data_IF_397354414956
#
_entry.id   IF_397354414956
#
_cell.length_a   1.000
_cell.length_b   1.000
_cell.length_c   1.000
_cell.angle_alpha   90.00
_cell.angle_beta   90.00
_cell.angle_gamma   90.00
#
_symmetry.space_group_name_H-M   'P 1'
#
loop_
_entity.id
_entity.type
_entity.pdbx_description
1 polymer ?
#
# COMPACT_ATOMS: atom_id res chain seq x y z
N UNK A 1 -2.74 2.97 16.67
CA UNK A 1 -3.39 2.58 15.72
C UNK A 1 -2.52 3.39 14.66
N UNK A 2 -1.62 2.19 13.79
CA UNK A 2 -0.65 2.88 12.67
C UNK A 2 -1.43 3.78 11.80
N UNK A 3 -0.85 4.79 11.22
CA UNK A 3 -1.14 6.08 10.27
C UNK A 3 -0.34 5.92 9.09
N UNK A 4 1.04 5.79 9.97
CA UNK A 4 1.93 5.98 8.46
C UNK A 4 3.34 4.71 8.29
N UNK A 5 3.73 5.09 7.55
CA UNK A 5 4.83 4.11 7.13
C UNK A 5 6.20 4.37 6.69
N UNK A 6 7.26 4.50 7.22
CA UNK A 6 8.43 5.20 6.38
C UNK A 6 9.28 4.00 5.70
N UNK A 7 9.65 4.33 4.54
CA UNK A 7 10.54 3.36 3.66
C UNK A 7 11.77 4.06 3.50
N UNK A 8 13.15 3.30 3.73
CA UNK A 8 14.01 3.55 3.02
C UNK A 8 14.21 3.35 1.27
N UNK A 9 14.80 3.81 0.64
CA UNK A 9 14.89 3.60 -1.01
C UNK A 9 15.86 2.38 -1.15
N UNK A 10 17.16 2.60 -0.99
CA UNK A 10 18.01 1.84 -1.50
C UNK A 10 18.07 0.49 -0.71
N UNK A 11 18.27 -0.85 -1.17
CA UNK A 11 18.31 -1.88 -0.65
C UNK A 11 16.56 -2.49 -0.54
N UNK A 12 15.57 -1.66 -0.42
CA UNK A 12 14.01 -1.87 0.35
C UNK A 12 13.39 -1.50 -1.24
N UNK A 13 13.39 -0.48 -1.60
CA UNK A 13 12.06 -0.01 -2.60
C UNK A 13 13.21 -0.32 -4.57
N UNK A 14 14.55 -0.40 -4.10
CA UNK A 14 15.38 -0.53 -5.10
C UNK A 14 16.29 -1.95 -4.59
N UNK A 15 16.86 -2.46 -5.70
CA UNK A 15 18.55 -3.12 -5.36
C UNK A 15 19.01 -2.47 -5.16
N UNK A 16 20.26 -2.86 -3.92
CA UNK A 16 21.19 -1.85 -3.84
C UNK A 16 22.41 -2.09 -4.72
N UNK A 17 22.62 -1.09 -5.49
CA UNK A 17 23.18 -0.72 -6.62
C UNK A 17 25.10 -0.61 -6.44
N UNK A 18 25.23 0.09 -5.12
CA UNK A 18 26.29 0.96 -5.07
C UNK A 18 27.71 0.31 -5.19
N UNK A 19 27.14 -1.59 -5.05
CA UNK A 19 28.40 -2.29 -5.49
C UNK A 19 28.99 -2.33 -6.90
N UNK A 20 28.02 -1.78 -7.67
CA UNK A 20 28.06 -1.78 -9.21
C UNK A 20 28.65 0.02 -9.43
N UNK A 21 28.63 1.08 -8.57
CA UNK A 21 28.86 2.02 -8.60
C UNK A 21 30.35 2.46 -8.04
N UNK A 22 30.51 1.69 -7.22
CA UNK A 22 31.94 1.55 -6.71
C UNK A 22 32.91 1.03 -7.63
N UNK A 23 32.82 -0.15 -8.49
CA UNK A 23 32.75 -0.70 -9.45
C UNK A 23 33.35 0.01 -10.67
N UNK A 24 32.59 0.72 -11.02
CA UNK A 24 32.78 1.79 -12.29
C UNK A 24 33.23 2.68 -12.11
N UNK A 25 33.40 3.54 -10.57
CA UNK A 25 34.48 4.28 -10.62
C UNK A 25 35.88 3.72 -10.48
N UNK A 26 35.96 3.24 -9.65
CA UNK A 26 37.50 2.57 -9.42
C UNK A 26 38.04 2.29 -11.02
N UNK A 27 37.00 1.45 -11.65
CA UNK A 27 37.73 0.78 -13.07
C UNK A 27 37.49 2.06 -14.18
N UNK A 28 37.18 3.17 -13.92
CA UNK A 28 37.12 4.65 -15.02
C UNK A 28 37.79 5.49 -14.57
N UNK A 29 37.85 5.77 -13.17
CA UNK A 29 39.24 6.27 -12.56
C UNK A 29 40.40 5.53 -12.52
N UNK A 30 40.64 4.50 -13.02
CA UNK A 30 41.87 3.41 -12.77
C UNK A 30 42.19 3.67 -11.59
N UNK A 31 41.77 3.93 -10.03
CA UNK A 31 42.27 3.88 -8.63
C UNK A 31 42.54 2.48 -8.12
N UNK A 32 42.76 2.23 -7.14
CA UNK A 32 43.35 0.75 -6.53
C UNK A 32 42.63 0.67 -5.78
N UNK A 33 41.59 -0.23 -5.14
CA UNK A 33 40.26 -0.70 -4.67
C UNK A 33 40.65 0.22 -2.99
N UNK A 34 41.48 -0.17 -2.81
CA UNK A 34 41.45 -0.09 -1.05
C UNK A 34 42.01 1.61 -1.32
N UNK A 35 42.43 1.86 -2.22
CA UNK A 35 42.58 3.51 -2.19
C UNK A 35 41.42 4.07 -2.31
N UNK A 36 40.03 3.59 -3.07
CA UNK A 36 38.80 4.22 -3.47
C UNK A 36 38.17 3.52 -2.15
N UNK A 37 37.99 2.78 -1.18
CA UNK A 37 37.31 2.59 -0.49
C UNK A 37 37.71 3.26 1.08
N UNK A 38 38.94 3.73 1.13
CA UNK A 38 39.48 4.68 2.30
C UNK A 38 38.72 6.54 2.26
N UNK A 39 39.04 6.46 0.81
CA UNK A 39 38.84 8.26 0.53
C UNK A 39 37.36 7.97 0.63
N UNK A 40 37.27 7.36 -0.54
CA UNK A 40 34.86 7.16 -0.73
C UNK A 40 34.17 7.36 0.48
N UNK A 41 34.95 6.72 1.32
CA UNK A 41 33.95 6.47 2.80
C UNK A 41 33.77 8.06 3.61
N UNK A 42 35.60 8.82 3.98
CA UNK A 42 35.62 10.21 4.31
C UNK A 42 34.51 11.03 3.55
N UNK A 43 34.55 11.05 1.93
CA UNK A 43 34.09 12.34 1.20
C UNK A 43 32.13 11.57 1.19
N UNK A 44 32.00 10.39 1.30
CA UNK A 44 30.44 10.29 0.87
C UNK A 44 29.66 10.56 2.00
N UNK A 45 29.88 11.09 3.54
CA UNK A 45 29.08 11.35 4.84
C UNK A 45 28.93 13.16 4.24
N UNK A 46 29.90 13.66 3.61
CA UNK A 46 29.40 15.24 3.73
C UNK A 46 28.64 15.30 2.24
N UNK A 47 29.21 14.36 1.30
CA UNK A 47 27.87 15.02 0.29
C UNK A 47 26.71 14.00 0.52
N UNK A 48 26.40 12.96 1.41
CA UNK A 48 25.47 12.75 1.88
C UNK A 48 24.50 13.37 2.38
N UNK A 49 25.02 14.32 3.17
CA UNK A 49 24.79 15.31 3.89
C UNK A 49 24.79 17.00 2.88
N UNK A 50 24.98 16.43 1.35
CA UNK A 50 24.77 18.06 0.99
C UNK A 50 25.94 19.24 1.51
N UNK A 51 26.37 19.09 2.24
CA UNK A 51 27.86 19.21 2.82
C UNK A 51 29.01 20.54 1.63
N UNK A 52 29.26 19.15 0.97
CA UNK A 52 29.75 19.23 -0.37
C UNK A 52 28.75 19.09 -2.01
N UNK A 53 29.41 19.55 -3.03
CA UNK A 53 28.39 19.17 -4.54
C UNK A 53 29.65 18.20 -5.17
N UNK A 54 28.61 17.76 -5.76
CA UNK A 54 29.32 16.09 -6.64
C UNK A 54 31.06 16.55 -7.36
N UNK A 55 30.91 17.85 -7.55
CA UNK A 55 32.06 18.60 -8.22
C UNK A 55 33.12 17.90 -7.22
N UNK A 56 32.76 19.46 -6.08
CA UNK A 56 34.25 19.40 -5.27
C UNK A 56 34.34 17.63 -4.53
N UNK A 57 33.04 16.77 -4.32
CA UNK A 57 33.38 15.29 -4.23
C UNK A 57 34.67 14.84 -4.98
N UNK A 58 34.40 15.28 -6.45
CA UNK A 58 35.42 14.79 -7.30
C UNK A 58 36.49 15.36 -7.30
N UNK A 59 36.99 16.84 -7.39
CA UNK A 59 37.72 17.49 -6.86
C UNK A 59 38.86 17.00 -5.89
N UNK A 60 38.59 16.90 -4.53
CA UNK A 60 39.02 16.18 -3.27
C UNK A 60 39.05 15.03 -3.38
N UNK A 61 38.58 13.93 -4.32
CA UNK A 61 38.36 12.88 -4.35
C UNK A 61 39.39 12.76 -5.23
N UNK A 62 39.56 13.12 -6.27
CA UNK A 62 40.86 12.98 -7.44
C UNK A 62 42.06 13.36 -7.29
N UNK A 63 42.13 14.19 -6.05
CA UNK A 63 43.62 14.79 -5.71
C UNK A 63 44.07 13.71 -4.39
N UNK A 64 42.83 13.15 -3.58
CA UNK A 64 43.25 12.12 -2.62
C UNK A 64 43.60 10.51 -3.52
N UNK A 65 43.27 10.57 -4.23
CA UNK A 65 43.82 9.16 -4.58
C UNK A 65 44.39 9.10 -5.98
N UNK A 66 44.93 10.37 -6.25
CA UNK A 66 46.08 10.45 -7.63
C UNK A 66 45.33 9.58 -9.07
N UNK A 67 44.01 9.35 -9.02
CA UNK A 67 43.86 8.82 -10.09
C UNK A 67 44.71 8.75 -11.47
N UNK A 68 44.68 7.53 -12.18
CA UNK A 68 45.34 7.77 -13.13
C UNK A 68 44.40 7.74 -14.50
N UNK A 69 43.25 8.16 -14.53
CA UNK A 69 42.48 8.20 -15.64
C UNK A 69 41.71 9.92 -15.21
N UNK A 70 41.17 10.51 -15.79
CA UNK A 70 40.48 12.05 -15.89
C UNK A 70 39.09 11.48 -15.50
N UNK A 71 38.35 12.46 -14.83
CA UNK A 71 36.70 12.10 -14.75
C UNK A 71 36.35 12.20 -16.30
N UNK A 72 34.91 11.39 -16.50
CA UNK A 72 34.46 11.27 -17.40
C UNK A 72 33.36 12.71 -17.26
N UNK A 73 32.71 12.81 -18.76
CA UNK A 73 32.29 14.15 -18.71
C UNK A 73 30.68 13.78 -18.32
N UNK A 74 30.51 12.68 -17.95
CA UNK A 74 28.66 11.39 -17.49
C UNK A 74 28.94 11.18 -15.88
N UNK A 75 28.23 12.19 -15.00
CA UNK A 75 28.17 11.30 -14.13
C UNK A 75 28.43 10.19 -13.25
N UNK A 76 29.80 9.57 -12.59
CA UNK A 76 29.67 8.32 -12.15
C UNK A 76 28.80 8.25 -11.13
N UNK A 77 28.22 8.78 -10.53
CA UNK A 77 26.98 8.01 -10.02
C UNK A 77 25.84 7.79 -10.57
N UNK A 78 25.37 8.54 -11.12
CA UNK A 78 24.21 8.41 -12.21
C UNK A 78 24.54 7.30 -13.12
N UNK A 79 25.29 6.99 -13.53
CA UNK A 79 25.90 6.29 -14.70
C UNK A 79 25.34 4.67 -14.71
N UNK A 80 25.66 4.17 -13.53
CA UNK A 80 25.18 3.14 -12.94
C UNK A 80 23.68 2.69 -12.46
N UNK A 81 23.75 3.74 -11.71
CA UNK A 81 21.46 3.81 -11.23
C UNK A 81 21.09 4.26 -12.70
N UNK A 82 21.32 4.71 -13.69
CA UNK A 82 20.16 4.78 -14.70
C UNK A 82 20.36 3.33 -15.07
N UNK A 83 21.10 2.89 -15.55
CA UNK A 83 21.20 1.78 -16.16
C UNK A 83 20.50 0.07 -15.17
N UNK A 84 20.39 0.40 -13.98
CA UNK A 84 19.83 -0.44 -13.15
C UNK A 84 18.81 -0.44 -12.30
N UNK A 85 18.53 1.16 -11.69
CA UNK A 85 17.68 1.50 -11.20
C UNK A 85 16.10 1.17 -11.06
N UNK A 86 15.80 0.07 -10.87
CA UNK A 86 14.42 -0.48 -11.41
C UNK A 86 13.66 -0.77 -10.22
N UNK A 87 12.16 -0.15 -9.45
CA UNK A 87 11.84 -0.33 -8.41
C UNK A 87 11.53 -2.33 -8.37
N UNK A 88 11.22 -2.89 -7.09
CA UNK A 88 10.65 -3.65 -6.81
C UNK A 88 9.19 -4.13 -7.27
N UNK A 89 9.47 -4.71 -8.09
CA UNK A 89 7.55 -4.39 -8.38
C UNK A 89 6.39 -5.07 -7.21
N UNK A 90 7.04 -6.38 -6.44
CA UNK A 90 6.26 -6.38 -5.55
C UNK A 90 6.04 -5.34 -4.65
N UNK A 91 7.47 -4.80 -4.24
CA UNK A 91 6.83 -3.31 -3.23
C UNK A 91 6.62 -2.69 -3.63
N UNK A 92 6.48 -2.03 -4.97
CA UNK A 92 5.55 -1.09 -5.68
C UNK A 92 3.94 -1.97 -5.53
N UNK A 93 3.57 -2.70 -5.44
CA UNK A 93 1.77 -3.35 -5.38
C UNK A 93 1.92 -3.31 -4.06
N UNK A 94 2.56 -3.80 -3.07
CA UNK A 94 2.65 -3.51 -1.56
C UNK A 94 2.71 -1.70 -1.68
N UNK A 95 2.94 -0.94 -1.71
CA UNK A 95 3.01 0.45 -1.50
C UNK A 95 1.64 1.11 -2.17
N UNK A 96 1.06 0.14 -3.32
CA UNK A 96 -0.08 0.84 -4.01
C UNK A 96 -1.16 0.30 -2.96
N UNK A 97 -1.59 -0.52 -2.37
CA UNK A 97 -2.31 -1.33 -1.42
C UNK A 97 -1.98 -0.78 -0.50
N UNK A 98 -1.59 -0.18 0.28
CA UNK A 98 -1.06 0.75 1.28
C UNK A 98 -1.80 2.11 1.64
N UNK A 99 -1.29 2.86 0.04
CA UNK A 99 -1.59 3.99 0.30
C UNK A 99 -3.60 3.66 -0.13
N UNK A 100 -3.96 2.77 -0.81
CA UNK A 100 -5.31 2.50 -1.14
C UNK A 100 -6.48 2.29 0.46
N UNK A 101 -5.46 1.71 0.92
CA UNK A 101 -5.88 1.27 2.82
C UNK A 101 -5.65 2.53 3.10
N UNK A 102 -5.51 3.79 3.23
CA UNK A 102 -5.25 5.27 3.87
C UNK A 102 -4.01 5.20 4.26
N UNK A 103 -3.42 4.59 4.48
CA UNK A 103 -1.88 4.46 5.38
C UNK A 103 -1.34 5.57 4.58
N UNK A 104 -0.67 6.67 5.17
CA UNK A 104 0.63 7.78 5.02
C UNK A 104 2.04 7.27 4.36
N UNK A 105 2.36 7.32 3.44
CA UNK A 105 3.81 6.82 2.77
C UNK A 105 4.78 7.62 3.01
N UNK A 106 5.69 7.60 3.58
CA UNK A 106 7.23 8.20 3.51
C UNK A 106 8.30 7.61 2.69
N UNK A 107 9.15 8.56 1.79
CA UNK A 107 10.65 8.02 1.53
C UNK A 107 11.35 8.77 3.19
N UNK A 108 12.49 7.45 3.34
CA UNK A 108 13.70 8.39 3.91
C UNK A 108 14.91 8.01 3.62
N UNK A 109 15.87 8.98 2.98
CA UNK A 109 16.55 7.82 2.59
C UNK A 109 18.07 8.59 2.70
N UNK A 110 19.24 7.77 2.89
CA UNK A 110 20.64 8.43 3.27
C UNK A 110 21.03 8.23 1.67
N UNK A 111 21.23 9.60 0.74
CA UNK A 111 21.22 9.26 -0.63
C UNK A 111 22.12 10.58 -0.85
N UNK A 112 22.64 11.01 -1.92
CA UNK A 112 23.00 11.95 -2.69
C UNK A 112 22.26 12.61 -3.33
N UNK A 113 23.12 14.19 -4.08
CA UNK A 113 22.00 14.89 -4.75
C UNK A 113 21.54 14.08 -5.76
N UNK A 114 23.04 13.61 -6.97
CA UNK A 114 22.85 13.14 -8.29
C UNK A 114 21.61 11.64 -8.29
N UNK A 115 21.57 11.00 -7.59
CA UNK A 115 20.71 9.98 -6.98
C UNK A 115 19.52 10.63 -6.54
N UNK A 116 19.02 11.67 -5.40
CA UNK A 116 18.11 12.13 -5.38
C UNK A 116 17.08 12.19 -6.96
N UNK A 117 17.89 13.10 -7.61
CA UNK A 117 17.52 13.55 -8.71
C UNK A 117 16.76 12.66 -9.53
N UNK A 118 17.74 11.51 -9.20
CA UNK A 118 16.73 10.32 -10.61
C UNK A 118 15.88 9.70 -9.74
N UNK A 119 15.83 9.07 -8.89
CA UNK A 119 14.67 8.58 -7.70
C UNK A 119 12.92 9.99 -7.91
N UNK A 120 13.39 11.37 -7.99
CA UNK A 120 12.53 12.13 -8.02
C UNK A 120 11.43 12.15 -9.30
N UNK A 121 12.35 11.41 -10.51
CA UNK A 121 12.00 11.03 -11.93
C UNK A 121 10.83 10.17 -12.09
N UNK A 122 11.34 9.24 -11.05
CA UNK A 122 10.89 7.98 -11.23
C UNK A 122 8.85 7.98 -10.54
N UNK A 123 8.28 6.43 -11.84
CA UNK A 123 6.74 6.69 -11.18
C UNK A 123 6.97 6.47 -10.07
N UNK A 124 7.62 5.77 -8.90
CA UNK A 124 7.06 5.11 -7.66
C UNK A 124 6.98 6.31 -7.07
N UNK A 125 8.20 7.28 -7.19
CA UNK A 125 7.90 9.13 -6.17
C UNK A 125 6.44 9.21 -6.34
N UNK A 126 5.50 9.47 -7.04
CA UNK A 126 4.24 9.56 -6.62
C UNK A 126 3.12 9.00 -5.79
N UNK A 127 4.01 7.79 -5.29
CA UNK A 127 3.08 6.91 -4.15
C UNK A 127 3.40 7.79 -2.75
N UNK A 128 4.29 8.61 -2.57
CA UNK A 128 4.79 8.92 -1.31
C UNK A 128 4.43 10.34 -1.07
N UNK A 129 3.64 10.76 -0.03
CA UNK A 129 3.37 12.14 0.53
C UNK A 129 4.13 12.95 1.05
N UNK A 130 5.24 11.94 1.62
CA UNK A 130 6.61 12.86 2.18
C UNK A 130 7.72 11.83 1.95
N UNK A 131 8.50 13.03 1.69
CA UNK A 131 9.85 12.41 0.95
C UNK A 131 10.95 13.66 1.70
N UNK A 132 11.86 12.63 2.52
CA UNK A 132 13.12 13.00 2.82
C UNK A 132 14.51 12.61 2.42
N UNK A 133 15.36 13.20 1.49
CA UNK A 133 16.94 13.07 1.51
C UNK A 133 17.80 13.97 2.23
N UNK A 134 18.88 12.43 2.57
CA UNK A 134 19.79 13.14 3.71
C UNK A 134 20.87 14.83 3.14
N UNK A 135 20.60 14.58 1.63
CA UNK A 135 21.56 15.97 1.14
C UNK A 135 20.89 16.84 1.14
N UNK A 136 19.38 17.13 1.22
CA UNK A 136 18.62 18.38 1.24
C UNK A 136 18.37 18.66 2.41
N UNK A 137 18.17 17.86 3.34
CA UNK A 137 17.66 18.25 5.08
C UNK A 137 19.60 17.96 5.95
N UNK A 138 20.45 17.48 5.63
CA UNK A 138 21.76 17.88 6.21
C UNK A 138 21.45 16.72 7.72
N UNK A 139 20.45 15.59 7.68
CA UNK A 139 20.90 14.73 8.58
C UNK A 139 20.56 13.40 7.66
N UNK A 140 21.54 12.22 8.70
CA UNK A 140 21.76 11.19 7.82
C UNK A 140 21.14 9.86 8.96
N UNK A 141 20.73 8.90 8.61
CA UNK A 141 20.34 7.48 9.37
C UNK A 141 22.13 7.46 9.80
N UNK A 142 22.18 6.74 10.87
CA UNK A 142 21.07 6.38 12.20
C UNK A 142 20.96 7.48 13.41
N UNK A 143 21.36 9.13 13.14
CA UNK A 143 21.01 9.86 13.63
C UNK A 143 19.39 10.16 13.73
N UNK A 144 19.36 10.12 15.09
CA UNK A 144 17.45 10.36 15.57
C UNK A 144 17.00 11.49 15.13
N UNK A 145 17.85 12.68 14.52
CA UNK A 145 17.08 13.97 14.58
C UNK A 145 15.85 13.78 13.25
N UNK A 146 16.67 12.73 12.14
CA UNK A 146 16.08 12.71 10.93
C UNK A 146 15.02 11.97 11.12
N UNK A 147 14.51 11.13 11.87
CA UNK A 147 13.22 10.43 12.32
C UNK A 147 12.79 11.70 13.21
N UNK A 148 13.11 12.25 14.23
CA UNK A 148 12.00 13.31 14.35
C UNK A 148 11.60 14.29 13.13
N UNK A 149 12.56 14.32 12.31
CA UNK A 149 12.35 15.03 10.77
C UNK A 149 10.97 14.94 10.35
N UNK A 150 10.74 13.69 9.53
CA UNK A 150 10.06 12.79 9.25
C UNK A 150 8.48 12.60 9.90
N UNK A 151 8.74 12.64 11.05
CA UNK A 151 7.30 12.22 11.87
C UNK A 151 6.59 13.44 12.01
N UNK A 152 7.50 14.76 11.90
CA UNK A 152 7.00 16.01 12.45
C UNK A 152 6.11 16.25 10.62
N UNK A 153 6.98 16.29 9.77
CA UNK A 153 6.57 16.49 8.06
C UNK A 153 4.81 15.16 8.36
N UNK A 154 5.01 14.26 8.79
CA UNK A 154 3.71 13.25 9.09
C UNK A 154 2.74 13.36 9.43
N UNK A 155 3.32 14.60 10.70
CA UNK A 155 2.28 14.64 11.41
C UNK A 155 2.20 13.31 12.47
N UNK A 156 2.64 13.14 13.09
CA UNK A 156 2.75 11.20 13.04
C UNK A 156 3.34 11.23 14.88
N UNK A 157 3.11 10.52 15.86
CA UNK A 157 3.79 9.87 17.00
C UNK A 157 4.82 9.27 16.13
N UNK A 158 5.62 8.41 17.13
CA UNK A 158 6.25 7.44 17.08
C UNK A 158 5.79 6.25 16.61
N UNK A 159 4.72 5.86 18.12
CA UNK A 159 3.95 4.57 17.83
C UNK A 159 2.64 4.95 16.98
N UNK A 160 2.81 5.35 15.84
CA UNK A 160 1.32 5.54 14.83
C UNK A 160 2.43 5.35 13.48
N UNK A 161 3.77 5.32 13.39
CA UNK A 161 4.53 4.87 12.44
C UNK A 161 5.29 3.63 12.58
N UNK A 162 5.46 3.25 11.23
CA UNK A 162 6.66 2.15 10.97
C UNK A 162 7.83 2.52 10.41
N UNK A 163 9.12 2.31 10.36
CA UNK A 163 10.27 2.36 10.06
C UNK A 163 10.78 0.99 9.01
N UNK A 164 11.07 1.08 7.91
CA UNK A 164 11.47 0.18 7.09
C UNK A 164 12.42 0.17 6.01
N UNK A 165 13.99 -0.71 6.71
CA UNK A 165 15.00 -0.24 6.23
C UNK A 165 15.54 -1.27 6.60
N UNK A 166 16.63 -1.72 4.85
CA UNK A 166 17.72 -3.07 5.13
C UNK A 166 18.63 -3.01 6.28
N UNK A 167 18.92 -2.21 6.82
CA UNK A 167 20.07 -1.97 7.50
C UNK A 167 19.84 -1.78 8.56
N UNK A 168 20.71 -3.00 9.53
CA UNK A 168 19.97 -3.37 11.19
C UNK A 168 20.38 -1.90 11.91
N UNK A 169 21.69 -1.51 11.83
CA UNK A 169 21.74 -0.16 12.20
C UNK A 169 20.99 1.11 12.66
N UNK A 170 20.38 1.12 11.21
CA UNK A 170 19.23 2.35 11.20
C UNK A 170 17.85 1.68 11.63
N UNK A 171 17.31 0.60 11.64
CA UNK A 171 16.27 0.03 12.52
C UNK A 171 16.80 0.43 13.77
N UNK A 172 17.81 -0.45 14.78
CA UNK A 172 18.15 -0.11 15.36
C UNK A 172 17.91 1.30 16.65
N UNK A 173 18.26 2.22 15.68
CA UNK A 173 18.29 3.33 16.21
C UNK A 173 16.67 3.87 16.34
N UNK A 174 15.91 3.27 15.02
CA UNK A 174 14.69 3.68 14.57
C UNK A 174 14.08 3.21 16.66
N UNK A 175 14.40 2.12 16.44
CA UNK A 175 13.79 1.39 17.66
C UNK A 175 14.32 2.56 19.27
N UNK A 176 15.71 2.74 19.34
CA UNK A 176 15.39 3.42 20.33
C UNK A 176 15.33 4.60 20.46
N UNK A 177 14.63 5.37 19.34
CA UNK A 177 14.14 6.23 19.44
C UNK A 177 12.29 6.33 19.55
N UNK A 178 12.07 5.01 19.64
CA UNK A 178 10.55 4.95 19.34
C UNK A 178 10.12 4.75 18.96
N UNK A 179 10.35 4.27 17.25
CA UNK A 179 9.92 4.15 16.21
C UNK A 179 9.49 2.25 16.38
N UNK A 180 8.65 1.62 15.57
CA UNK A 180 8.41 0.44 15.37
C UNK A 180 9.28 0.11 13.98
N UNK A 181 10.51 -0.69 14.28
CA UNK A 181 11.35 -0.83 12.99
C UNK A 181 11.33 -2.29 12.61
N UNK A 182 10.77 -2.22 11.08
CA UNK A 182 11.44 -4.03 10.43
C UNK A 182 12.83 -3.73 9.38
N UNK A 183 13.49 -4.41 9.62
CA UNK A 183 14.18 -5.33 9.28
C UNK A 183 13.96 -5.87 7.67
N UNK A 184 14.02 -4.97 6.35
CA UNK A 184 13.68 -5.22 4.95
C UNK A 184 14.51 -6.58 4.66
N UNK A 185 14.01 -7.93 4.32
CA UNK A 185 14.71 -8.91 3.82
C UNK A 185 14.44 -9.01 1.96
N UNK A 186 12.80 -9.33 2.13
CA UNK A 186 12.74 -9.12 1.04
C UNK A 186 10.58 -8.66 0.63
N UNK A 187 10.20 -8.62 -0.32
CA UNK A 187 9.09 -8.65 -0.35
C UNK A 187 7.52 -9.18 0.38
N UNK A 188 8.14 -10.49 0.88
CA UNK A 188 7.43 -11.56 0.98
C UNK A 188 7.13 -11.16 2.75
N UNK A 189 8.44 -11.28 3.02
CA UNK A 189 8.66 -11.09 4.70
C UNK A 189 7.61 -9.85 5.08
N UNK A 190 8.18 -8.73 4.56
CA UNK A 190 7.57 -7.51 4.67
C UNK A 190 6.42 -7.63 4.63
N UNK A 191 5.14 -8.44 3.65
CA UNK A 191 4.15 -8.56 3.88
C UNK A 191 3.67 -9.29 4.87
N UNK A 192 4.49 -10.08 5.66
CA UNK A 192 4.43 -10.93 6.30
C UNK A 192 4.00 -10.56 7.94
N UNK A 193 5.16 -9.17 7.83
CA UNK A 193 5.47 -8.28 9.20
C UNK A 193 4.55 -7.62 9.30
N UNK A 194 4.01 -6.69 8.16
CA UNK A 194 3.10 -5.97 8.43
C UNK A 194 1.68 -6.65 8.88
N UNK A 195 1.27 -7.69 8.13
CA UNK A 195 0.31 -8.44 8.57
C UNK A 195 0.07 -8.95 9.99
N UNK A 196 1.48 -9.40 10.77
CA UNK A 196 1.58 -9.26 11.99
C UNK A 196 0.56 -8.29 13.14
N UNK A 197 1.21 -6.93 12.68
CA UNK A 197 0.80 -5.75 12.83
C UNK A 197 -0.57 -5.05 12.70
N UNK A 198 -1.21 -6.39 11.85
CA UNK A 198 -2.90 -6.03 11.48
C UNK A 198 -2.61 -4.70 10.51
N UNK A 199 -1.66 -4.31 9.91
CA UNK A 199 -1.66 -3.65 8.49
C UNK A 199 -1.55 -4.76 7.26
N UNK A 200 -3.19 -4.84 6.65
CA UNK A 200 -3.27 -5.80 5.59
C UNK A 200 -2.76 -4.66 4.32
N UNK A 201 -1.65 -5.22 2.88
CA UNK A 201 -1.09 -4.83 1.81
C UNK A 201 -2.53 -5.87 0.98
N UNK A 202 -3.57 -5.85 1.66
CA UNK A 202 -4.48 -6.65 0.93
C UNK A 202 -5.56 -6.02 0.44
N UNK A 203 -6.46 -5.56 -0.87
CA UNK A 203 -7.45 -4.35 -1.34
C UNK A 203 -8.21 -4.65 -0.29
N UNK A 204 -8.70 -3.55 0.23
CA UNK A 204 -10.35 -3.88 0.47
C UNK A 204 -10.98 -3.92 -0.66
N UNK A 205 -11.81 -4.75 -0.26
CA UNK A 205 -13.12 -4.69 -1.53
C UNK A 205 -14.32 -4.62 -0.30
N UNK A 206 -15.35 -4.16 -0.95
CA UNK A 206 -16.79 -4.84 -0.41
C UNK A 206 -17.52 -5.76 -1.50
N UNK A 207 -18.33 -7.21 -0.96
CA UNK A 207 -18.89 -7.67 -1.01
C UNK A 207 -20.48 -7.95 -0.99
N UNK A 208 -21.33 -7.53 -1.60
CA UNK A 208 -22.46 -8.14 -1.39
C UNK A 208 -23.16 -8.41 -2.25
N UNK A 209 -24.96 -8.86 -2.07
CA UNK A 209 -25.94 -9.31 -3.06
C UNK A 209 -26.95 -9.38 -2.20
N UNK A 210 -27.98 -10.34 -2.95
CA UNK A 210 -29.26 -10.54 -2.45
C UNK A 210 -29.38 -12.28 -2.87
N UNK A 211 -30.52 -12.74 -2.17
CA UNK A 211 -31.29 -13.86 -2.72
C UNK A 211 -32.21 -13.80 -3.41
N UNK A 212 -32.39 -14.43 -4.55
CA UNK A 212 -33.90 -13.95 -5.73
C UNK A 212 -34.54 -15.52 -5.91
N UNK A 213 -35.50 -15.69 -5.40
CA UNK A 213 -36.55 -16.78 -5.97
C UNK A 213 -37.37 -16.33 -7.69
N UNK A 214 -36.50 -17.79 -8.10
CA UNK A 214 -37.35 -17.38 -10.04
C UNK A 214 -38.89 -17.88 -9.98
N UNK A 215 -39.24 -18.70 -8.73
CA UNK A 215 -40.87 -19.16 -8.70
C UNK A 215 -41.64 -17.64 -8.60
N UNK A 216 -41.47 -16.82 -7.72
CA UNK A 216 -42.17 -15.76 -7.52
C UNK A 216 -41.78 -14.24 -8.27
N UNK A 217 -40.40 -14.10 -8.15
CA UNK A 217 -39.95 -13.17 -9.05
C UNK A 217 -39.46 -12.48 -7.92
N UNK A 218 -39.54 -12.43 -7.00
CA UNK A 218 -39.03 -11.87 -5.69
C UNK A 218 -37.42 -11.63 -5.00
N UNK A 219 -36.97 -10.69 -4.42
CA UNK A 219 -35.71 -10.38 -4.05
C UNK A 219 -35.58 -9.98 -2.13
N UNK A 220 -34.82 -11.43 -1.19
CA UNK A 220 -34.41 -10.49 -0.25
C UNK A 220 -33.99 -9.39 -0.11
N UNK A 221 -34.21 -8.36 0.57
CA UNK A 221 -33.53 -7.34 1.19
C UNK A 221 -33.70 -7.22 2.56
N UNK A 222 -32.61 -6.47 2.71
CA UNK A 222 -32.65 -6.01 4.28
C UNK A 222 -32.59 -4.86 4.75
N UNK A 223 -33.52 -4.34 5.74
CA UNK A 223 -33.40 -2.75 6.49
C UNK A 223 -32.43 -2.53 6.84
N UNK A 224 -31.49 -1.63 6.82
CA UNK A 224 -30.20 -1.19 7.89
C UNK A 224 -30.71 -0.32 8.75
N UNK A 225 -30.02 -1.10 10.26
CA UNK A 225 -30.03 -0.44 11.55
C UNK A 225 -29.76 1.33 11.06
N UNK A 226 -30.57 2.05 11.73
CA UNK A 226 -30.08 3.43 11.94
C UNK A 226 -29.22 3.91 13.17
N UNK A 227 -28.29 2.96 13.52
CA UNK A 227 -26.88 2.99 14.20
C UNK A 227 -25.91 2.91 13.15
N UNK A 228 -26.36 2.25 11.31
CA UNK A 228 -25.11 1.94 10.84
C UNK A 228 -24.42 3.31 9.99
N UNK A 229 -23.30 2.90 10.09
CA UNK A 229 -22.38 4.44 9.78
C UNK A 229 -22.55 4.52 8.00
N UNK A 230 -22.93 3.95 7.46
CA UNK A 230 -23.54 3.78 6.11
C UNK A 230 -24.88 3.61 5.34
N UNK A 231 -25.74 4.22 5.27
CA UNK A 231 -26.97 3.98 4.29
C UNK A 231 -28.16 4.03 5.64
N UNK A 232 -27.86 4.44 6.61
CA UNK A 232 -29.79 4.20 7.73
C UNK A 232 -30.38 4.54 7.19
N UNK A 233 -31.49 3.24 7.76
CA UNK A 233 -32.78 3.08 7.75
C UNK A 233 -33.09 3.24 6.00
N UNK A 234 -32.11 2.64 5.01
CA UNK A 234 -32.53 2.12 3.81
C UNK A 234 -32.49 0.70 3.41
N UNK A 235 -33.44 0.11 2.68
CA UNK A 235 -33.13 -1.41 2.55
C UNK A 235 -31.87 -1.36 0.88
N UNK A 236 -31.08 -2.69 1.54
CA UNK A 236 -30.09 -2.77 0.77
C UNK A 236 -29.76 -4.30 0.75
N UNK A 237 -28.76 -4.60 0.05
CA UNK A 237 -28.29 -5.76 -0.25
C UNK A 237 -27.37 -6.66 1.11
N UNK A 238 -27.60 -7.62 1.55
CA UNK A 238 -26.27 -7.90 2.29
C UNK A 238 -24.90 -8.33 1.99
N UNK A 239 -24.24 -8.02 2.76
CA UNK A 239 -22.88 -8.09 2.71
C UNK A 239 -21.98 -6.71 3.18
N UNK A 240 -20.61 -7.15 3.04
CA UNK A 240 -19.34 -6.10 4.18
C UNK A 240 -18.54 -6.23 3.30
N UNK A 241 -17.50 -5.38 4.28
CA UNK A 241 -15.85 -5.64 3.61
C UNK A 241 -15.12 -7.33 4.07
N UNK A 242 -14.46 -7.37 3.36
CA UNK A 242 -13.43 -8.53 3.09
C UNK A 242 -12.61 -8.81 4.78
N UNK A 243 -12.53 -9.70 5.00
CA UNK A 243 -11.19 -9.93 6.12
C UNK A 243 -10.44 -10.76 5.57
N UNK A 244 -9.27 -10.80 6.07
CA UNK A 244 -7.78 -11.27 5.57
C UNK A 244 -7.97 -12.15 4.99
N UNK A 245 -7.35 -12.50 3.25
CA UNK A 245 -6.83 -13.58 2.84
C UNK A 245 -8.47 -14.03 2.27
N UNK A 246 -9.46 -13.09 2.32
CA UNK A 246 -11.19 -13.47 1.31
C UNK A 246 -10.91 -13.43 0.07
N UNK A 247 -11.01 -14.25 -0.76
CA UNK A 247 -12.22 -13.63 -2.22
C UNK A 247 -13.44 -13.14 -1.97
N UNK A 248 -13.81 -12.41 -3.03
CA UNK A 248 -14.79 -11.52 -3.35
C UNK A 248 -16.28 -12.47 -2.84
N UNK A 249 -16.25 -13.64 -3.21
CA UNK A 249 -17.62 -14.97 -3.12
C UNK A 249 -17.63 -15.43 -1.59
N UNK A 250 -16.08 -15.72 -1.81
CA UNK A 250 -16.16 -16.02 0.22
C UNK A 250 -16.57 -14.85 1.46
N UNK A 251 -15.98 -13.39 0.99
CA UNK A 251 -16.46 -12.28 1.57
C UNK A 251 -18.14 -12.71 1.79
N UNK A 252 -18.85 -12.27 0.26
CA UNK A 252 -20.16 -12.96 0.27
C UNK A 252 -21.10 -13.60 0.78
N UNK A 253 -20.27 -14.45 0.63
CA UNK A 253 -20.92 -16.07 1.68
C UNK A 253 -20.57 -15.81 3.28
N UNK A 254 -19.38 -15.16 3.91
CA UNK A 254 -19.85 -14.87 5.40
C UNK A 254 -20.63 -14.15 5.73
N UNK A 255 -20.91 -12.86 4.51
CA UNK A 255 -21.90 -11.86 5.40
C UNK A 255 -23.02 -12.21 5.19
N UNK A 256 -23.28 -13.00 4.39
CA UNK A 256 -24.85 -14.03 4.29
C UNK A 256 -24.85 -15.10 5.21
N UNK A 257 -24.02 -15.70 5.60
CA UNK A 257 -23.96 -16.08 6.95
C UNK A 257 -24.28 -15.62 8.17
N UNK A 258 -23.40 -14.51 8.23
CA UNK A 258 -23.65 -13.67 9.47
C UNK A 258 -24.68 -13.24 9.93
N UNK A 259 -25.23 -12.34 8.93
CA UNK A 259 -26.16 -11.97 8.93
C UNK A 259 -28.05 -12.49 9.02
N UNK A 260 -28.01 -14.15 8.28
CA UNK A 260 -28.74 -14.81 8.26
C UNK A 260 -28.75 -16.33 8.38
N UNK A 261 -27.77 -16.76 9.05
CA UNK A 261 -27.08 -18.04 9.53
C UNK A 261 -27.17 -19.30 8.36
N UNK A 262 -26.90 -20.35 8.51
CA UNK A 262 -26.81 -21.35 7.62
C UNK A 262 -27.66 -22.25 6.76
N UNK A 263 -28.71 -21.29 6.49
CA UNK A 263 -29.43 -21.47 5.75
C UNK A 263 -29.32 -21.81 4.21
N UNK A 264 -27.82 -21.33 3.84
CA UNK A 264 -27.55 -21.28 2.97
C UNK A 264 -26.25 -21.68 2.52
N UNK A 265 -25.67 -23.13 2.85
CA UNK A 265 -24.97 -23.74 3.06
C UNK A 265 -24.55 -24.75 1.58
N UNK A 266 -25.79 -25.06 0.75
CA UNK A 266 -26.02 -25.58 -0.31
C UNK A 266 -26.29 -24.70 -1.49
N UNK A 267 -26.68 -23.42 -1.90
CA UNK A 267 -26.63 -22.15 -2.82
C UNK A 267 -25.98 -21.75 -3.22
N UNK A 268 -26.22 -21.82 -4.51
CA UNK A 268 -25.09 -21.96 -5.43
C UNK A 268 -25.10 -19.80 -5.72
N UNK A 269 -23.58 -19.32 -5.13
CA UNK A 269 -23.53 -18.44 -5.75
C UNK A 269 -23.25 -18.26 -7.05
N UNK A 270 -23.81 -16.81 -7.55
CA UNK A 270 -23.52 -16.38 -8.73
C UNK A 270 -22.67 -15.02 -8.98
N UNK A 271 -21.70 -14.34 -9.63
CA UNK A 271 -21.61 -12.95 -10.02
C UNK A 271 -22.22 -12.60 -10.47
N UNK A 272 -23.03 -11.11 -10.08
CA UNK A 272 -23.61 -10.39 -11.44
C UNK A 272 -22.66 -9.37 -12.21
N UNK A 273 -21.93 -8.34 -10.86
CA UNK A 273 -21.39 -6.65 -11.73
C UNK A 273 -20.22 -7.10 -10.29
N UNK A 274 -18.73 -6.12 -10.73
CA UNK A 274 -18.60 -5.32 -10.25
C UNK A 274 -17.72 -4.30 -10.74
N UNK A 275 -17.37 -3.37 -10.08
CA UNK A 275 -17.07 -2.18 -10.21
C UNK A 275 -15.85 -1.16 -9.13
N UNK A 276 -15.39 -0.12 -9.34
CA UNK A 276 -14.31 0.69 -8.28
C UNK A 276 -15.81 1.21 -8.19
N UNK A 277 -16.00 1.57 -6.47
CA UNK A 277 -16.64 2.63 -5.80
C UNK A 277 -16.23 4.14 -5.36
N UNK A 278 -16.15 5.03 -6.08
CA UNK A 278 -15.69 6.16 -5.61
C UNK A 278 -16.15 6.88 -4.59
N UNK A 279 -17.03 6.38 -3.98
CA UNK A 279 -17.70 7.50 -3.28
C UNK A 279 -17.09 6.89 -1.59
N UNK A 280 -16.87 5.58 -1.74
CA UNK A 280 -15.73 4.47 -0.51
C UNK A 280 -14.64 4.19 -0.72
N UNK A 281 -14.46 4.42 -1.76
CA UNK A 281 -12.52 4.19 -2.21
C UNK A 281 -12.25 2.38 -2.55
N UNK A 282 -13.50 2.14 -2.77
CA UNK A 282 -13.30 0.78 -2.69
C UNK A 282 -13.58 -0.09 -4.16
N UNK A 283 -13.52 -1.47 -4.41
CA UNK A 283 -14.08 -2.20 -5.54
C UNK A 283 -15.29 -2.60 -4.66
N UNK A 284 -16.12 -2.99 -5.72
CA UNK A 284 -17.62 -3.72 -5.20
C UNK A 284 -17.95 -4.85 -5.72
N UNK A 285 -17.94 -6.20 -5.63
CA UNK A 285 -18.56 -7.44 -5.93
C UNK A 285 -19.87 -7.37 -5.82
N UNK A 286 -20.43 -7.32 -6.85
CA UNK A 286 -22.07 -8.11 -6.62
C UNK A 286 -22.68 -9.57 -6.98
N UNK A 287 -23.26 -10.10 -5.66
CA UNK A 287 -23.31 -11.15 -6.16
C UNK A 287 -25.12 -11.94 -5.88
N UNK A 288 -25.78 -12.71 -6.50
CA UNK A 288 -26.48 -13.19 -6.04
C UNK A 288 -27.11 -14.72 -5.57
N UNK A 289 -27.98 -14.96 -5.06
CA UNK A 289 -28.10 -16.73 -5.36
C UNK A 289 -29.44 -16.59 -5.48
N UNK A 290 -29.72 -18.02 -6.06
CA UNK A 290 -31.08 -18.40 -6.37
C UNK A 290 -31.30 -19.40 -5.28
N UNK A 291 -32.83 -19.28 -4.93
CA UNK A 291 -33.56 -19.82 -3.46
C UNK A 291 -34.97 -20.62 -4.05
N UNK A 292 -35.47 -21.34 -4.11
CA UNK A 292 -36.30 -22.11 -4.61
C UNK A 292 -37.75 -22.22 -3.69
N UNK A 293 -37.55 -21.75 -2.22
CA UNK A 293 -38.19 -21.82 -1.23
C UNK A 293 -37.54 -20.76 -0.47
N UNK A 294 -38.98 -20.01 -0.23
CA UNK A 294 -38.58 -18.78 0.69
C UNK A 294 -38.60 -19.37 2.34
N UNK A 295 -37.72 -18.35 2.82
CA UNK A 295 -36.92 -18.68 3.65
C UNK A 295 -38.15 -17.67 4.89
N UNK A 296 -38.51 -18.38 5.44
CA UNK A 296 -39.66 -18.50 6.91
C UNK A 296 -39.17 -18.83 8.00
N UNK A 297 -39.04 -17.54 8.94
CA UNK A 297 -38.76 -17.40 10.21
C UNK A 297 -36.88 -17.41 10.27
N UNK A 298 -36.84 -16.44 9.53
CA UNK A 298 -35.22 -16.33 9.55
C UNK A 298 -34.74 -15.53 11.22
N UNK A 299 -33.98 -16.03 12.32
CA UNK A 299 -33.35 -14.80 13.25
C UNK A 299 -32.32 -14.02 12.94
N UNK A 300 -32.93 -12.96 12.71
CA UNK A 300 -31.58 -12.06 12.21
C UNK A 300 -30.65 -11.60 13.08
N UNK A 301 -29.54 -11.61 13.24
CA UNK A 301 -28.55 -11.79 14.03
C UNK A 301 -27.83 -9.78 13.96
N UNK A 302 -28.10 -9.22 12.64
CA UNK A 302 -28.12 -7.83 12.23
C UNK A 302 -29.09 -7.14 11.33
N UNK A 303 -29.28 -6.12 10.99
CA UNK A 303 -30.28 -5.14 10.71
C UNK A 303 -31.91 -5.54 11.51
N UNK A 304 -32.66 -4.49 11.01
CA UNK A 304 -34.01 -3.99 11.47
C UNK A 304 -34.93 -5.36 11.00
N UNK A 305 -34.87 -5.27 9.68
CA UNK A 305 -35.96 -7.06 9.17
C UNK A 305 -35.36 -6.81 8.08
N UNK A 306 -36.13 -8.36 7.46
CA UNK A 306 -35.75 -8.77 6.14
C UNK A 306 -37.03 -8.59 5.71
N UNK A 307 -36.99 -8.57 4.13
CA UNK A 307 -38.43 -8.22 3.47
C UNK A 307 -38.40 -8.90 1.83
N UNK A 308 -39.04 -10.20 1.33
CA UNK A 308 -39.15 -10.35 0.17
C UNK A 308 -39.94 -9.72 -0.43
N UNK A 309 -39.53 -9.08 -2.17
CA UNK A 309 -40.40 -8.04 -2.56
C UNK A 309 -39.93 -8.07 -3.89
N UNK A 310 -41.52 -8.26 -4.71
CA UNK A 310 -40.55 -8.00 -6.12
C UNK A 310 -40.58 -6.97 -6.35
N UNK A 311 -39.48 -7.21 -8.02
CA UNK A 311 -38.80 -6.21 -8.68
C UNK A 311 -40.23 -4.65 -8.27
N UNK A 312 -41.32 -4.70 -9.02
CA UNK A 312 -42.09 -3.20 -8.72
C UNK A 312 -42.06 -2.66 -6.94
N UNK A 313 -41.96 -3.68 -5.99
CA UNK A 313 -42.00 -3.72 -4.76
C UNK A 313 -40.97 -2.90 -4.22
N UNK A 314 -39.97 -3.69 -4.59
CA UNK A 314 -38.32 -2.77 -3.88
C UNK A 314 -37.90 -2.06 -4.69
N UNK A 315 -38.44 -1.21 -5.79
CA UNK A 315 -38.26 0.28 -6.57
C UNK A 315 -38.80 1.01 -5.60
N UNK A 316 -40.01 0.94 -5.02
CA UNK A 316 -40.79 1.46 -4.48
C UNK A 316 -40.04 1.82 -3.11
N UNK A 317 -39.44 0.97 -2.85
CA UNK A 317 -38.96 1.27 -1.39
C UNK A 317 -37.91 2.38 -1.46
N UNK A 318 -36.96 3.29 0.15
CA UNK A 318 -35.94 3.88 0.13
C UNK A 318 -34.78 2.93 0.07
N UNK A 319 -34.17 2.72 -0.99
CA UNK A 319 -32.92 1.86 -1.38
C UNK A 319 -32.31 2.78 -1.78
N UNK A 320 -30.68 1.74 -1.12
CA UNK A 320 -29.57 3.36 -1.62
C UNK A 320 -29.43 3.15 -3.14
N UNK A 321 -28.14 3.87 -3.61
CA UNK A 321 -28.27 4.61 -4.68
C UNK A 321 -27.27 3.18 -5.47
N UNK A 322 -26.85 2.59 -5.32
CA UNK A 322 -25.69 1.24 -5.63
C UNK A 322 -26.49 0.51 -5.78
N UNK A 323 -27.74 -0.36 -4.72
CA UNK A 323 -28.81 -1.34 -4.74
C UNK A 323 -30.05 -1.09 -5.90
N UNK A 324 -30.22 0.19 -6.31
CA UNK A 324 -31.15 0.43 -6.81
C UNK A 324 -30.18 0.44 -8.40
N UNK A 325 -28.86 0.63 -8.79
CA UNK A 325 -28.18 0.31 -10.06
C UNK A 325 -28.27 -0.98 -9.90
N UNK A 326 -27.62 -1.88 -9.04
CA UNK A 326 -27.18 -2.95 -9.22
C UNK A 326 -28.32 -3.95 -9.41
N UNK A 327 -29.77 -3.81 -8.69
CA UNK A 327 -30.81 -4.44 -9.05
C UNK A 327 -31.34 -4.11 -10.43
N UNK A 328 -31.56 -2.98 -11.07
CA UNK A 328 -31.61 -2.60 -12.09
C UNK A 328 -30.82 -3.32 -13.17
N UNK A 329 -30.01 -3.49 -13.08
CA UNK A 329 -28.93 -4.74 -13.53
C UNK A 329 -29.56 -5.87 -14.10
N UNK A 330 -29.70 -5.97 -12.47
CA UNK A 330 -29.80 -7.65 -12.51
C UNK A 330 -31.61 -7.97 -13.27
N UNK A 331 -32.15 -6.71 -13.28
CA UNK A 331 -33.77 -7.18 -13.83
C UNK A 331 -33.14 -7.42 -15.36
N UNK A 332 -32.65 -6.61 -15.66
CA UNK A 332 -32.30 -6.55 -17.36
C UNK A 332 -31.76 -7.80 -17.72
N UNK A 333 -30.45 -8.34 -16.67
CA UNK A 333 -30.12 -9.46 -17.23
C UNK A 333 -31.07 -11.36 -17.09
N UNK A 334 -32.72 -10.58 -16.70
CA UNK A 334 -33.51 -11.60 -16.33
C UNK A 334 -34.22 -11.71 -17.40
N UNK A 335 -34.41 -10.74 -18.36
CA UNK A 335 -35.30 -10.28 -19.63
C UNK A 335 -34.81 -10.62 -20.58
#
# INVERSE_FOLDING_TARGET
MTKAIIFDVGGVLYKNEMPYVHKDIIRSLGVKKEVHERHYSELIKPLGKGEISEEQFWQKYLKATKASKPLPKKSLFVREYSKRYKPRKKVVDILKKLKANGYQLAMLSNTIEPHARLVKKMQIYGLFDITIFSNEVGLLKPDEKIFSLVLKKLGSSPKEAIFIDDKEEHVSAANNFGLKGIIFKNPNQLTSELGKLGITSEEKFYAGGFLYNPKTKEVLLHLRDNRTKNNPNLWAFFGGVNKKGEKPQETFKRELYEELGNYLSNSTIKPLCNYFNPDFKTHRYVFYSKISTKLENLELKEGKEFCWFTFKEAFKQFLSKRTRQDLLFFKKTLL
#
